data_IF_868556722095
#
_entry.id   IF_868556722095
#
_cell.length_a   1.000
_cell.length_b   1.000
_cell.length_c   1.000
_cell.angle_alpha   90.00
_cell.angle_beta   90.00
_cell.angle_gamma   90.00
#
_symmetry.space_group_name_H-M   'P 1'
#
loop_
_entity.id
_entity.type
_entity.pdbx_description
1 polymer ?
#
# COMPACT_ATOMS: atom_id res chain seq x y z
N UNK A 1 17.47 3.11 7.64
CA UNK A 1 16.35 4.45 7.34
C UNK A 1 15.28 4.54 8.70
N UNK A 2 15.08 5.90 9.02
CA UNK A 2 14.75 5.89 10.44
C UNK A 2 13.93 6.82 10.05
N UNK A 3 13.50 6.90 9.44
CA UNK A 3 12.13 8.10 9.08
C UNK A 3 10.67 7.55 8.79
N UNK A 4 10.59 6.24 8.92
CA UNK A 4 8.85 5.88 8.82
C UNK A 4 8.02 6.97 8.82
N UNK A 5 8.14 7.64 10.37
CA UNK A 5 6.48 8.65 10.57
C UNK A 5 6.66 9.93 10.02
N UNK A 6 7.93 10.01 9.25
CA UNK A 6 7.86 11.23 8.40
C UNK A 6 7.57 10.97 7.10
N UNK A 7 7.77 9.93 6.05
CA UNK A 7 7.30 9.33 5.43
C UNK A 7 5.66 9.28 5.41
N UNK A 8 5.10 8.56 6.28
CA UNK A 8 3.82 8.32 6.72
C UNK A 8 3.18 9.64 6.56
N UNK A 9 3.73 10.52 7.49
CA UNK A 9 3.02 11.63 7.51
C UNK A 9 3.11 12.57 6.08
N UNK A 10 4.15 12.58 5.00
CA UNK A 10 4.32 12.74 3.70
C UNK A 10 2.89 12.37 2.74
N UNK A 11 3.14 11.26 2.84
CA UNK A 11 2.30 10.17 1.97
C UNK A 11 0.97 10.74 2.32
N UNK A 12 0.58 10.74 3.89
CA UNK A 12 -1.27 10.94 3.69
C UNK A 12 -1.45 12.61 3.28
N UNK A 13 -0.26 13.40 3.69
CA UNK A 13 -0.20 14.80 3.23
C UNK A 13 -0.55 15.10 1.54
N UNK A 14 0.17 13.63 0.84
CA UNK A 14 0.01 13.64 -0.51
C UNK A 14 -1.45 13.30 -0.93
N UNK A 15 -2.05 12.00 -0.04
CA UNK A 15 -3.18 11.75 -0.75
C UNK A 15 -4.33 12.83 -0.26
N UNK A 16 -3.94 13.41 0.82
CA UNK A 16 -5.23 14.33 1.06
C UNK A 16 -5.24 15.33 -0.22
N UNK A 17 -4.42 15.97 -0.28
CA UNK A 17 -3.86 17.09 -1.22
C UNK A 17 -4.38 16.54 -2.72
N UNK A 18 -4.73 15.67 -3.25
CA UNK A 18 -4.88 15.07 -4.50
C UNK A 18 -6.43 15.34 -4.54
N UNK A 19 -7.42 15.75 -5.31
CA UNK A 19 -8.60 15.00 -5.83
C UNK A 19 -8.32 13.92 -6.16
N UNK A 20 -10.00 13.19 -6.19
CA UNK A 20 -9.93 11.60 -6.51
C UNK A 20 -9.83 11.34 -8.06
N UNK A 21 -9.68 12.62 -9.03
CA UNK A 21 -9.38 12.18 -10.50
C UNK A 21 -8.00 12.53 -10.64
N UNK A 22 -6.94 12.35 -9.48
CA UNK A 22 -6.10 11.99 -9.48
C UNK A 22 -5.28 10.38 -8.95
N UNK A 23 -6.30 9.64 -9.23
CA UNK A 23 -6.58 7.95 -8.44
C UNK A 23 -4.87 7.65 -8.65
N UNK A 24 -3.61 7.72 -9.74
CA UNK A 24 -2.57 6.92 -9.79
C UNK A 24 -1.96 7.61 -8.80
N UNK A 25 -1.95 9.02 -8.52
CA UNK A 25 -1.12 9.64 -7.55
C UNK A 25 -1.52 9.32 -6.15
N UNK A 26 -2.89 8.92 -5.80
CA UNK A 26 -3.44 9.12 -4.67
C UNK A 26 -3.23 7.69 -4.21
N UNK A 27 -2.87 6.48 -5.23
CA UNK A 27 -2.41 5.01 -4.88
C UNK A 27 -1.22 4.96 -4.52
N UNK A 28 -0.08 5.56 -5.28
CA UNK A 28 1.09 5.66 -5.30
C UNK A 28 1.07 5.72 -3.69
N UNK A 29 0.85 7.15 -3.07
CA UNK A 29 0.88 7.59 -2.00
C UNK A 29 0.29 6.76 -0.95
N UNK A 30 -0.67 6.05 -1.02
CA UNK A 30 -1.09 5.00 -0.29
C UNK A 30 -0.19 3.67 -0.07
N UNK A 31 0.52 3.50 -1.09
CA UNK A 31 1.60 2.17 -1.29
C UNK A 31 2.58 2.48 -0.29
N UNK A 32 3.34 4.23 -0.27
CA UNK A 32 4.21 4.57 0.26
C UNK A 32 4.00 4.64 1.87
N UNK A 33 2.43 5.03 2.05
CA UNK A 33 2.19 4.78 3.51
C UNK A 33 2.08 3.73 3.90
N UNK A 34 1.59 2.80 3.09
CA UNK A 34 1.83 1.16 3.45
C UNK A 34 3.08 0.69 4.31
N UNK A 35 4.25 0.87 3.21
CA UNK A 35 5.73 0.49 3.05
C UNK A 35 5.88 1.30 5.15
N UNK A 36 5.66 2.69 4.74
CA UNK A 36 6.21 3.05 6.04
C UNK A 36 5.32 2.66 7.37
N UNK A 37 3.97 2.14 7.41
CA UNK A 37 3.30 1.73 8.67
C UNK A 37 4.01 0.09 8.72
N UNK A 38 4.65 -0.54 7.82
CA UNK A 38 5.53 -2.05 8.18
C UNK A 38 6.71 -1.21 8.56
N UNK A 39 7.27 -0.81 8.15
CA UNK A 39 8.73 -0.32 9.07
C UNK A 39 7.81 0.25 10.79
N UNK A 40 7.10 0.79 11.09
CA UNK A 40 6.65 0.96 12.58
C UNK A 40 6.77 -0.56 12.64
N UNK A 41 5.56 -1.31 12.53
CA UNK A 41 5.20 -2.58 12.88
C UNK A 41 3.49 -3.06 12.78
N UNK A 42 3.15 -1.42 12.27
CA UNK A 42 1.65 -1.43 12.17
C UNK A 42 1.36 -2.15 11.25
N UNK A 43 1.06 -2.99 10.74
CA UNK A 43 1.14 -4.25 10.26
C UNK A 43 -0.26 -4.84 9.29
N UNK A 44 -0.98 -4.90 10.16
CA UNK A 44 -2.41 -4.24 9.93
C UNK A 44 -2.88 -3.22 9.29
N UNK A 45 -2.46 -2.08 9.62
CA UNK A 45 -2.94 -0.85 9.07
C UNK A 45 -2.39 -0.33 8.17
N UNK A 46 -1.34 -1.74 7.87
CA UNK A 46 -0.20 -1.34 6.52
C UNK A 46 -1.44 -2.35 5.56
N UNK A 47 -1.72 -3.77 5.97
CA UNK A 47 -2.71 -4.36 4.95
C UNK A 47 -3.99 -3.57 4.51
N UNK A 48 -4.37 -3.02 5.61
CA UNK A 48 -5.55 -2.12 5.03
C UNK A 48 -5.34 -1.30 4.57
N UNK A 49 -4.69 -0.03 4.09
CA UNK A 49 -3.75 0.89 3.46
C UNK A 49 -3.33 -0.18 2.22
N UNK A 50 -2.28 -0.64 1.83
CA UNK A 50 -2.35 -1.37 1.12
C UNK A 50 -3.53 -1.77 0.15
N UNK A 51 -4.03 -2.71 1.12
CA UNK A 51 -5.80 -2.63 0.09
C UNK A 51 -6.39 -1.73 -0.78
N UNK A 52 -6.65 -0.56 0.04
CA UNK A 52 -7.01 0.49 -0.73
C UNK A 52 -5.81 1.19 -2.04
N UNK A 53 -4.42 1.15 -1.78
CA UNK A 53 -4.06 1.04 -2.98
C UNK A 53 -4.21 0.34 -3.99
N UNK A 54 -4.09 -1.35 -3.81
CA UNK A 54 -4.71 -2.19 -4.86
C UNK A 54 -6.22 -2.04 -5.54
N UNK A 55 -7.02 -1.50 -4.46
CA UNK A 55 -8.66 -1.09 -5.31
C UNK A 55 -8.29 0.30 -6.21
N UNK A 56 -7.79 0.86 -6.01
CA UNK A 56 -7.76 2.11 -6.88
C UNK A 56 -6.54 1.83 -7.88
N UNK A 57 -5.56 1.10 -8.09
CA UNK A 57 -4.58 0.67 -9.42
C UNK A 57 -5.29 -0.39 -9.79
N UNK A 58 -6.66 -1.16 -9.37
CA UNK A 58 -7.38 -1.75 -10.41
C UNK A 58 -8.15 -1.10 -11.42
N UNK A 59 -8.62 0.22 -10.39
CA UNK A 59 -9.64 0.77 -11.88
C UNK A 59 -8.17 1.10 -12.98
N UNK A 60 -7.23 1.55 -12.78
CA UNK A 60 -6.25 2.12 -13.31
C UNK A 60 -5.36 1.12 -14.43
N UNK A 61 -5.51 -0.48 -14.09
CA UNK A 61 -4.20 -0.99 -14.55
C UNK A 61 -3.24 -1.00 -15.21
N UNK A 62 -2.84 -0.21 -14.00
CA UNK A 62 -1.46 0.22 -13.90
C UNK A 62 -0.37 -0.57 -13.88
N UNK A 63 0.47 -1.23 -14.90
CA UNK A 63 1.89 -1.56 -14.37
C UNK A 63 2.99 -1.69 -13.26
N UNK A 64 3.06 -0.09 -13.43
CA UNK A 64 3.73 0.25 -12.71
C UNK A 64 3.14 0.37 -11.23
N UNK A 65 2.21 0.75 -11.26
CA UNK A 65 1.69 0.18 -9.87
C UNK A 65 1.62 -0.93 -8.83
N UNK A 66 1.25 -2.12 -9.94
CA UNK A 66 2.01 -3.70 -9.03
C UNK A 66 3.03 -3.42 -8.63
N UNK A 67 4.36 -2.49 -9.35
CA UNK A 67 5.84 -2.85 -8.61
C UNK A 67 5.19 -2.53 -7.23
N UNK A 68 4.68 -1.16 -6.78
CA UNK A 68 4.45 -0.87 -5.58
C UNK A 68 3.61 -1.92 -4.64
N UNK A 69 3.25 -2.96 -5.22
CA UNK A 69 2.55 -3.48 -4.36
C UNK A 69 2.82 -5.24 -4.40
N UNK A 70 4.28 -5.07 -5.01
CA UNK A 70 4.66 -6.36 -4.97
C UNK A 70 5.95 -6.08 -3.82
N UNK A 71 6.74 -4.69 -4.02
CA UNK A 71 7.81 -4.05 -2.69
C UNK A 71 6.94 -4.26 -1.55
N UNK A 72 5.38 -4.10 -1.13
CA UNK A 72 4.63 -4.38 -0.57
C UNK A 72 4.60 -5.77 0.30
N UNK A 73 4.36 -6.31 -0.89
CA UNK A 73 4.57 -7.98 -0.40
C UNK A 73 5.62 -8.85 0.09
N UNK A 74 6.28 -8.21 -0.61
CA UNK A 74 8.24 -8.56 -0.29
C UNK A 74 8.32 -7.85 1.35
N UNK A 75 8.16 -7.22 1.55
CA UNK A 75 8.08 -6.01 2.92
C UNK A 75 7.07 -6.95 4.11
N UNK A 76 6.10 -7.51 4.08
CA UNK A 76 4.85 -8.32 4.84
C UNK A 76 5.81 -9.74 4.79
N UNK A 77 6.32 -10.44 4.30
CA UNK A 77 6.72 -11.93 4.12
C UNK A 77 7.11 -11.99 5.90
N UNK A 78 7.83 -10.99 6.82
CA UNK A 78 8.49 -11.40 7.87
C UNK A 78 6.94 -11.51 8.43
N UNK A 79 5.59 -10.91 8.34
CA UNK A 79 4.56 -11.01 9.01
C UNK A 79 3.50 -11.63 8.36
N UNK A 80 3.96 -12.87 7.98
CA UNK A 80 3.31 -13.69 6.80
C UNK A 80 2.38 -14.66 7.57
N UNK A 81 2.35 -14.70 8.82
CA UNK A 81 1.80 -15.50 10.08
C UNK A 81 0.52 -14.82 10.63
N UNK A 82 0.33 -13.28 10.06
CA UNK A 82 -0.59 -12.59 10.05
C UNK A 82 -2.07 -12.53 9.40
N UNK A 83 -2.99 -12.89 9.95
CA UNK A 83 -4.37 -12.99 9.31
C UNK A 83 -4.46 -11.87 7.95
N UNK A 84 -3.96 -10.71 8.75
CA UNK A 84 -4.08 -9.45 7.92
C UNK A 84 -2.96 -9.67 6.36
N UNK A 85 -2.24 -10.11 6.70
CA UNK A 85 -1.22 -10.33 5.64
C UNK A 85 -1.50 -11.17 4.57
N UNK A 86 -2.11 -12.51 4.86
CA UNK A 86 -2.65 -13.37 4.13
C UNK A 86 -4.14 -13.14 3.48
N UNK A 87 -4.96 -12.16 4.16
CA UNK A 87 -6.42 -11.98 3.07
C UNK A 87 -5.63 -10.57 2.30
N UNK A 88 -4.59 -9.87 2.35
CA UNK A 88 -3.78 -8.69 1.70
C UNK A 88 -2.96 -9.80 0.58
N UNK A 89 -2.85 -10.57 0.52
CA UNK A 89 -2.35 -11.35 -0.23
C UNK A 89 -2.80 -11.83 -1.29
N UNK A 90 -4.08 -12.70 -0.78
CA UNK A 90 -5.28 -13.17 -1.63
C UNK A 90 -6.50 -11.79 -2.74
N UNK A 91 -6.37 -10.96 -1.58
CA UNK A 91 -6.68 -9.57 -2.44
C UNK A 91 -5.43 -9.34 -3.60
N UNK A 92 -4.63 -9.48 -3.59
CA UNK A 92 -3.77 -8.63 -4.62
C UNK A 92 -3.53 -10.14 -6.02
N UNK A 93 -3.94 -11.20 -5.44
CA UNK A 93 -4.31 -12.21 -6.89
C UNK A 93 -5.56 -12.10 -7.04
N UNK A 94 -6.71 -12.11 -6.75
CA UNK A 94 -7.60 -11.55 -7.28
C UNK A 94 -7.47 -10.42 -7.98
N UNK A 95 -7.03 -9.48 -8.11
CA UNK A 95 -6.37 -7.91 -9.00
C UNK A 95 -5.95 -8.29 -10.43
N UNK A 96 -4.31 -9.58 -10.16
CA UNK A 96 -3.36 -9.98 -11.04
C UNK A 96 -4.39 -10.59 -11.60
N UNK A 97 -5.80 -11.55 -11.30
CA UNK A 97 -5.88 -12.68 -12.75
C UNK A 97 -7.14 -12.09 -13.26
#
# INVERSE_FOLDING_TARGET
LGRAEAAARAARESVAGHPETRARRRAIGLALLAAAQIQQREVEQACRTGTRALELLGTLRSSRGMEYLEDLRDRLEPFAGEAAVREFGVRMELYAA
#
